data_IF_907441273594
#
_entry.id   IF_907441273594
#
_cell.length_a   1.000
_cell.length_b   1.000
_cell.length_c   1.000
_cell.angle_alpha   90.00
_cell.angle_beta   90.00
_cell.angle_gamma   90.00
#
_symmetry.space_group_name_H-M   'P 1'
#
loop_
_entity.id
_entity.type
_entity.pdbx_description
1 polymer ?
#
# COMPACT_ATOMS: atom_id res chain seq x y z
N UNK A 1 12.82 0.18 10.18
CA UNK A 1 12.83 0.16 8.72
C UNK A 1 12.50 1.57 8.30
N UNK A 2 13.19 2.32 7.34
CA UNK A 2 12.60 3.28 6.74
C UNK A 2 11.42 2.74 5.74
N UNK A 3 9.49 2.37 6.39
CA UNK A 3 9.02 2.09 5.86
C UNK A 3 7.89 3.43 5.28
N UNK A 4 8.84 4.55 5.25
CA UNK A 4 8.50 5.71 5.32
C UNK A 4 7.65 5.64 3.83
N UNK A 5 8.53 4.85 2.97
CA UNK A 5 8.34 4.91 1.50
C UNK A 5 6.89 4.57 1.42
N UNK A 6 6.65 3.35 1.91
CA UNK A 6 5.12 2.59 1.42
C UNK A 6 3.98 3.16 1.94
N UNK A 7 4.22 3.69 3.13
CA UNK A 7 3.51 4.76 3.97
C UNK A 7 2.94 6.09 3.62
N UNK A 8 4.19 6.64 2.61
CA UNK A 8 3.70 8.03 2.22
C UNK A 8 2.68 7.20 0.69
N UNK A 9 2.77 6.58 -0.29
CA UNK A 9 2.17 6.18 -0.71
C UNK A 9 1.05 5.39 -0.57
N UNK A 10 0.86 5.04 0.22
CA UNK A 10 -0.37 4.14 1.00
C UNK A 10 -1.49 5.93 1.40
N UNK A 11 -1.40 6.22 1.83
CA UNK A 11 -1.42 7.54 2.50
C UNK A 11 -2.17 8.55 1.23
N UNK A 12 -1.25 8.62 0.30
CA UNK A 12 -1.17 9.53 -0.67
C UNK A 12 -2.63 8.88 -1.69
N UNK A 13 -2.74 7.52 -1.69
CA UNK A 13 -3.86 6.86 -2.49
C UNK A 13 -5.03 6.56 -1.54
N UNK A 14 -5.02 6.66 -0.71
CA UNK A 14 -6.38 7.23 0.59
C UNK A 14 -6.60 9.16 0.40
N UNK A 15 -6.07 9.46 0.32
CA UNK A 15 -6.36 10.71 0.19
C UNK A 15 -6.97 10.96 -1.20
N UNK A 16 -6.20 10.46 -2.36
CA UNK A 16 -6.98 10.29 -3.41
C UNK A 16 -8.30 10.12 -3.55
N UNK A 17 -8.56 8.61 -3.13
CA UNK A 17 -9.53 8.36 -3.67
C UNK A 17 -11.11 8.73 -2.39
N UNK A 18 -10.48 9.45 -1.25
CA UNK A 18 -11.39 10.28 -0.73
C UNK A 18 -12.12 11.02 -1.66
N UNK A 19 -10.83 12.19 -2.23
CA UNK A 19 -11.45 13.37 -3.24
C UNK A 19 -12.46 12.54 -4.05
N UNK A 20 -12.11 11.31 -4.73
CA UNK A 20 -12.89 11.16 -5.87
C UNK A 20 -14.30 10.69 -5.22
N UNK A 21 -14.35 10.02 -4.12
CA UNK A 21 -15.66 9.39 -3.67
C UNK A 21 -16.58 10.61 -3.43
N UNK A 22 -15.69 11.64 -2.52
CA UNK A 22 -16.72 12.60 -2.85
C UNK A 22 -17.06 13.41 -3.67
N UNK A 23 -16.14 13.44 -4.45
CA UNK A 23 -16.72 14.33 -6.29
C UNK A 23 -17.61 13.36 -7.02
N UNK A 24 -17.71 12.43 -6.96
CA UNK A 24 -18.33 11.09 -7.78
C UNK A 24 -20.21 11.01 -6.49
N UNK A 25 -19.38 11.11 -5.04
CA UNK A 25 -21.38 10.17 -4.61
C UNK A 25 -20.57 9.05 -4.54
N UNK A 26 -19.64 8.21 -4.95
CA UNK A 26 -19.85 6.91 -5.03
C UNK A 26 -18.62 6.22 -4.12
N UNK A 27 -18.78 5.28 -3.56
CA UNK A 27 -17.63 4.39 -2.88
C UNK A 27 -17.62 3.11 -3.32
N UNK A 28 -16.28 2.89 -3.66
CA UNK A 28 -15.75 1.07 -4.16
C UNK A 28 -14.45 0.87 -3.02
N UNK A 29 -15.09 -0.90 -2.58
CA UNK A 29 -13.77 -1.46 -1.86
C UNK A 29 -12.84 -1.30 -2.65
N UNK A 30 -11.71 -1.09 -1.64
CA UNK A 30 -10.53 -1.22 -2.53
C UNK A 30 -9.38 -1.32 -1.69
N UNK A 31 -7.98 -2.30 -2.20
CA UNK A 31 -7.26 -2.40 -0.45
C UNK A 31 -6.00 -2.25 -1.62
N UNK A 32 -5.01 -2.04 -0.23
CA UNK A 32 -3.21 -1.12 -1.30
C UNK A 32 -2.30 -2.22 -0.13
N UNK A 33 -1.69 -2.64 -1.18
CA UNK A 33 -0.53 -3.34 -0.81
C UNK A 33 0.79 -3.54 -1.44
N UNK A 34 1.17 -4.02 -1.68
CA UNK A 34 3.05 -3.83 -1.75
C UNK A 34 3.59 -4.69 -2.85
N UNK A 35 4.33 -5.37 -3.66
CA UNK A 35 5.49 -5.99 -4.39
C UNK A 35 6.49 -6.06 -3.28
N UNK A 36 6.66 -7.54 -3.11
CA UNK A 36 7.79 -8.25 -2.44
C UNK A 36 8.49 -8.70 -3.46
N UNK A 37 9.87 -7.47 -3.93
CA UNK A 37 10.44 -8.39 -4.87
C UNK A 37 11.84 -7.98 -4.97
N UNK A 38 12.84 -7.68 -3.92
CA UNK A 38 13.86 -6.61 -2.98
C UNK A 38 13.37 -8.28 -1.77
N UNK A 39 15.07 -8.52 -1.77
CA UNK A 39 15.03 -9.52 -0.85
C UNK A 39 15.26 -8.77 0.81
N UNK A 40 15.79 -7.49 0.85
CA UNK A 40 15.34 -6.84 2.31
C UNK A 40 13.47 -7.04 2.26
N UNK A 41 13.04 -6.88 1.04
CA UNK A 41 11.31 -6.85 1.52
C UNK A 41 11.02 -7.73 2.41
N UNK A 42 11.76 -9.20 1.75
CA UNK A 42 11.21 -10.44 2.50
C UNK A 42 11.73 -10.64 4.61
N UNK A 43 12.95 -9.71 4.38
CA UNK A 43 13.68 -9.46 5.54
C UNK A 43 12.58 -8.66 6.80
N UNK A 44 11.80 -7.81 6.23
CA UNK A 44 11.65 -6.77 7.20
C UNK A 44 9.40 -7.20 6.84
N UNK A 45 9.47 -8.50 6.36
CA UNK A 45 8.01 -8.23 5.84
C UNK A 45 6.83 -8.08 6.70
N UNK A 46 7.32 -8.17 8.26
CA UNK A 46 6.41 -8.14 9.42
C UNK A 46 5.99 -6.34 9.27
N UNK A 47 7.30 -5.63 9.45
CA UNK A 47 7.05 -3.95 9.77
C UNK A 47 6.33 -3.62 8.23
N UNK A 48 6.64 -4.44 7.25
CA UNK A 48 5.87 -4.16 5.64
C UNK A 48 4.27 -4.33 6.00
N UNK A 49 3.40 -5.41 6.61
CA UNK A 49 2.55 -6.18 7.18
C UNK A 49 1.97 -5.01 8.01
N UNK A 50 2.19 -3.42 8.60
CA UNK A 50 1.57 -2.84 9.05
C UNK A 50 0.68 -1.72 8.35
N UNK A 51 1.55 -1.84 6.99
CA UNK A 51 0.60 -0.80 6.23
C UNK A 51 0.40 -1.26 4.61
N UNK A 52 0.83 -2.60 4.38
CA UNK A 52 -0.10 -3.28 3.36
C UNK A 52 -1.00 -4.49 3.88
N UNK A 53 -2.04 -4.01 3.06
CA UNK A 53 -3.28 -5.45 2.93
C UNK A 53 -3.19 -6.34 2.24
N UNK A 54 -1.98 -6.81 1.39
CA UNK A 54 -1.84 -7.68 0.81
C UNK A 54 -0.28 -7.64 -0.01
N UNK A 55 0.07 -8.88 -0.04
CA UNK A 55 1.83 -9.06 -0.92
C UNK A 55 1.46 -9.61 -2.33
N UNK A 56 2.27 -8.77 -2.75
CA UNK A 56 2.38 -9.54 -4.49
C UNK A 56 4.00 -9.83 -4.27
N UNK A 57 4.52 -11.08 -4.75
CA UNK A 57 5.55 -11.37 -4.92
C UNK A 57 6.06 -11.41 -6.15
N UNK A 58 7.15 -10.63 -6.24
CA UNK A 58 7.80 -10.02 -7.57
C UNK A 58 8.71 -10.68 -7.50
N UNK A 59 8.81 -12.24 -8.84
CA UNK A 59 10.31 -13.25 -8.71
C UNK A 59 11.02 -12.54 -9.80
N UNK A 60 10.96 -11.80 -10.62
CA UNK A 60 11.53 -11.52 -11.67
C UNK A 60 13.02 -10.64 -10.70
#
# INVERSE_FOLDING_TARGET
VDTSGLNNQVNLIHATANKVFSATGKTVVYKVGTMIEIPRAALVADEIAEHAEFFSFGTN
#
